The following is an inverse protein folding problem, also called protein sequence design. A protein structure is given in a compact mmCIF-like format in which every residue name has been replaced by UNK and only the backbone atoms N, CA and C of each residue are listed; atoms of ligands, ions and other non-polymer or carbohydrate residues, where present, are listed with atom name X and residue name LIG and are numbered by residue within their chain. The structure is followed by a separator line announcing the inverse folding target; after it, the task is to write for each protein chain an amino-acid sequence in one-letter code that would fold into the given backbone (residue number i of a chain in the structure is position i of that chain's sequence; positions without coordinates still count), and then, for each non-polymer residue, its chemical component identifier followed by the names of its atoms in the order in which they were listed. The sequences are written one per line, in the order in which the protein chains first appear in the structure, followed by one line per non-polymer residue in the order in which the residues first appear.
data_IF_672807380961
#
_entry.id   IF_672807380961
#
_cell.length_a   1.000
_cell.length_b   1.000
_cell.length_c   1.000
_cell.angle_alpha   90.00
_cell.angle_beta   90.00
_cell.angle_gamma   90.00
#
_symmetry.space_group_name_H-M   'P 1'
#
loop_
_entity.id
_entity.type
_entity.pdbx_description
1 polymer ?
#
# COMPACT_ATOMS: atom_id res chain seq x y z
N UNK A 1 13.31 -13.29 -0.57
CA UNK A 1 12.68 -11.69 -0.99
C UNK A 1 13.37 -10.58 -0.61
N UNK A 2 13.72 -9.66 -1.65
CA UNK A 2 14.50 -8.63 -1.11
C UNK A 2 13.70 -7.09 -1.10
N UNK A 3 12.57 -7.23 -2.06
CA UNK A 3 11.64 -5.85 -2.43
C UNK A 3 11.18 -5.15 -1.82
N UNK A 4 11.36 -3.84 -1.40
CA UNK A 4 10.25 -3.23 -0.22
C UNK A 4 8.86 -3.32 -1.27
N UNK A 5 8.03 -3.48 0.12
CA UNK A 5 6.25 -3.89 -0.20
C UNK A 5 5.49 -2.93 0.26
N UNK A 6 4.39 -2.17 -0.43
CA UNK A 6 4.02 -1.51 0.04
C UNK A 6 2.00 -1.98 -0.08
N UNK A 7 1.54 -2.83 1.05
CA UNK A 7 0.19 -2.80 1.25
C UNK A 7 -0.70 -1.49 1.18
N UNK A 8 -1.87 -1.68 0.26
CA UNK A 8 -2.89 -0.25 0.14
C UNK A 8 -3.77 -1.54 0.44
N UNK A 9 -4.82 -0.89 1.46
CA UNK A 9 -5.82 -1.41 1.37
C UNK A 9 -7.26 -0.87 1.82
N UNK A 10 -8.34 -0.72 1.75
CA UNK A 10 -9.51 0.15 1.66
C UNK A 10 -10.43 -0.08 2.92
N UNK A 11 -10.10 0.99 3.44
CA UNK A 11 -11.12 1.19 4.69
C UNK A 11 -12.15 0.72 5.08
N UNK A 12 -13.17 0.43 4.18
CA UNK A 12 -14.17 -0.30 4.69
C UNK A 12 -13.97 -2.02 4.90
N UNK A 13 -13.10 -2.37 4.07
CA UNK A 13 -12.68 -3.57 4.11
C UNK A 13 -11.78 -4.88 5.38
N UNK A 14 -12.45 -4.77 6.29
CA UNK A 14 -11.96 -5.16 7.61
C UNK A 14 -11.45 -6.26 7.62
N UNK A 15 -11.43 -7.36 6.71
CA UNK A 15 -11.34 -8.86 6.35
C UNK A 15 -9.92 -8.40 5.66
N UNK A 16 -9.93 -7.85 5.14
CA UNK A 16 -8.50 -7.39 4.03
C UNK A 16 -7.57 -6.86 4.36
N UNK A 17 -8.03 -6.04 5.70
CA UNK A 17 -7.14 -5.08 6.54
C UNK A 17 -6.52 -5.94 7.75
N UNK A 18 -7.09 -6.75 8.03
CA UNK A 18 -6.80 -7.93 9.20
C UNK A 18 -5.84 -9.01 8.29
N UNK A 19 -6.02 -9.24 7.28
CA UNK A 19 -5.22 -10.08 6.46
C UNK A 19 -3.94 -9.87 6.28
N UNK A 20 -4.01 -8.36 5.62
CA UNK A 20 -2.77 -7.41 5.74
C UNK A 20 -2.02 -7.28 6.36
N UNK A 21 -2.28 -6.87 7.76
CA UNK A 21 -1.60 -7.18 9.13
C UNK A 21 -1.29 -8.04 9.22
N UNK A 22 -1.76 -9.31 9.18
CA UNK A 22 -0.72 -10.66 9.48
C UNK A 22 0.14 -11.00 8.37
N UNK A 23 -0.20 -10.60 7.49
CA UNK A 23 1.16 -10.75 6.75
C UNK A 23 2.22 -9.32 6.81
N UNK A 24 1.87 -8.30 7.03
CA UNK A 24 2.55 -7.18 7.69
C UNK A 24 3.70 -7.92 8.74
N UNK A 25 2.95 -8.35 9.49
CA UNK A 25 3.95 -8.97 10.64
C UNK A 25 5.05 -10.06 9.91
N UNK A 26 4.73 -10.82 8.90
CA UNK A 26 5.54 -11.93 8.58
C UNK A 26 6.58 -10.99 7.37
N UNK A 27 6.52 -10.18 6.98
CA UNK A 27 7.71 -8.76 6.32
C UNK A 27 8.95 -9.12 6.69
N UNK A 28 10.39 -9.51 6.51
CA UNK A 28 11.48 -8.90 6.27
C UNK A 28 12.15 -8.11 5.71
N UNK A 29 11.27 -7.40 4.82
CA UNK A 29 11.79 -6.57 3.90
C UNK A 29 11.57 -5.34 4.22
N UNK A 30 11.58 -3.98 4.02
CA UNK A 30 11.10 -2.69 4.28
C UNK A 30 9.54 -2.95 3.91
N UNK A 31 8.66 -2.80 4.60
CA UNK A 31 7.08 -2.93 4.12
C UNK A 31 6.53 -1.48 5.03
N UNK A 32 5.12 -0.96 4.58
CA UNK A 32 4.02 -0.04 4.89
C UNK A 32 2.82 -0.74 4.60
N UNK A 33 2.03 -0.37 5.85
CA UNK A 33 0.47 -0.85 5.45
C UNK A 33 -0.19 0.66 5.43
N UNK A 34 -0.88 0.91 4.60
CA UNK A 34 -1.78 1.90 4.33
C UNK A 34 -2.77 1.66 4.45
N UNK A 35 -3.74 2.11 5.00
CA UNK A 35 -5.71 2.19 5.17
C UNK A 35 -6.16 2.90 4.20
N UNK A 36 -7.00 3.09 3.21
CA UNK A 36 -7.59 4.49 2.57
C UNK A 36 -8.63 4.81 2.77
N UNK A 37 -9.37 5.24 3.87
CA UNK A 37 -10.73 6.14 4.35
C UNK A 37 -11.38 5.21 3.44
N UNK A 38 -12.81 5.21 3.79
CA UNK A 38 -13.94 5.14 2.66
C UNK A 38 -13.88 3.92 1.67
N UNK A 39 -12.37 3.97 1.22
CA UNK A 39 -12.31 3.23 0.35
C UNK A 39 -12.92 1.51 0.38
N UNK A 40 -13.90 0.59 -0.52
CA UNK A 40 -14.20 -0.37 -0.86
C UNK A 40 -12.60 -1.49 -1.24
N UNK A 41 -13.31 -2.42 -1.45
CA UNK A 41 -12.07 -3.51 -1.73
C UNK A 41 -11.35 -3.08 -3.00
N UNK A 42 -12.42 -2.13 -4.08
CA UNK A 42 -11.87 -2.48 -5.30
C UNK A 42 -11.37 -0.53 -5.89
N UNK A 43 -11.74 0.21 -4.70
CA UNK A 43 -11.44 1.76 -4.78
C UNK A 43 -12.15 1.91 -5.71
N UNK A 44 -13.50 2.20 -5.82
CA UNK A 44 -14.26 2.98 -6.87
C UNK A 44 -14.75 4.06 -5.98
N UNK A 45 -14.97 4.25 -4.68
CA UNK A 45 -15.02 5.43 -4.50
C UNK A 45 -14.50 6.10 -4.69
N UNK A 46 -15.23 7.79 -5.02
CA UNK A 46 -14.46 9.27 -5.47
C UNK A 46 -13.19 8.98 -4.55
N UNK A 47 -11.89 9.52 -5.27
CA UNK A 47 -10.91 9.89 -5.03
C UNK A 47 -9.99 8.82 -4.48
N UNK A 48 -10.59 7.76 -4.65
CA UNK A 48 -10.06 6.38 -3.79
C UNK A 48 -8.58 6.07 -4.29
N UNK A 49 -9.08 5.92 -5.80
CA UNK A 49 -8.17 5.23 -6.87
C UNK A 49 -7.25 6.33 -7.06
N UNK A 50 -7.38 7.69 -7.08
CA UNK A 50 -5.98 8.50 -6.77
C UNK A 50 -5.35 8.45 -6.17
N UNK A 51 -5.54 8.32 -4.56
CA UNK A 51 -5.43 8.49 -3.32
C UNK A 51 -4.25 7.10 -3.79
N UNK A 52 -4.60 5.58 -4.07
CA UNK A 52 -3.85 5.09 -4.56
C UNK A 52 -2.75 4.94 -5.22
N UNK A 53 -2.86 5.42 -6.50
CA UNK A 53 -2.66 6.14 -7.27
C UNK A 53 -0.77 7.48 -6.61
N UNK A 54 -1.31 8.29 -6.04
CA UNK A 54 -0.66 9.38 -5.09
C UNK A 54 0.33 7.94 -4.30
N UNK A 55 -0.13 7.28 -3.13
CA UNK A 55 0.89 6.69 -2.45
C UNK A 55 2.02 5.28 -3.27
N UNK A 56 1.19 5.02 -3.91
CA UNK A 56 2.49 4.33 -5.30
C UNK A 56 3.21 4.79 -6.25
N UNK A 57 2.64 5.90 -6.51
CA UNK A 57 4.08 7.05 -7.10
C UNK A 57 5.39 6.92 -5.86
N UNK A 58 4.52 7.31 -4.15
CA UNK A 58 5.64 7.85 -3.68
C UNK A 58 6.59 6.88 -3.20
N UNK A 59 6.03 5.81 -3.02
CA UNK A 59 6.96 4.23 -3.07
C UNK A 59 7.69 3.97 -3.89
N UNK A 60 7.40 3.95 -5.03
CA UNK A 60 8.17 3.90 -6.60
C UNK A 60 9.08 5.10 -6.36
N UNK A 61 9.12 6.41 -6.21
CA UNK A 61 10.08 7.46 -5.83
C UNK A 61 10.92 7.19 -4.53
N UNK A 62 10.48 6.24 -3.61
CA UNK A 62 11.57 6.60 -2.74
C UNK A 62 12.22 5.39 -2.83
N UNK A 63 11.91 4.23 -3.68
CA UNK A 63 12.52 2.56 -3.77
C UNK A 63 13.33 2.34 -5.20
N UNK A 64 12.83 3.50 -6.39
CA UNK A 64 13.25 2.81 -7.19
C UNK A 64 14.11 4.19 -7.92
N UNK A 65 13.89 5.10 -7.14
CA UNK A 65 15.01 6.47 -7.41
C UNK A 65 16.59 6.13 -7.03
N UNK A 66 16.81 5.12 -7.82
CA UNK A 66 18.38 5.37 -7.38
C UNK A 66 19.00 4.45 -8.00
N UNK A 67 19.52 5.26 -9.64
CA UNK A 67 20.80 5.37 -9.95
C UNK A 67 20.96 6.57 -10.54
N UNK A 68 21.81 7.87 -10.04
CA UNK A 68 22.48 9.00 -10.23
C UNK A 68 23.39 9.39 -9.46
N UNK A 69 24.34 8.46 -9.78
CA UNK A 69 25.51 8.41 -9.11
C UNK A 69 26.14 7.52 -9.36
#
# INVERSE_FOLDING_TARGET
MRAPTLLIVGGLDDIVIQMNAAAEERLRVPHELVVVPGASHLFEEPGTLEAVAELAIEWFGKYLGGSSG
#
